data_IF_604959442801
#
_entry.id   IF_604959442801
#
_cell.length_a   1.000
_cell.length_b   1.000
_cell.length_c   1.000
_cell.angle_alpha   90.00
_cell.angle_beta   90.00
_cell.angle_gamma   90.00
#
_symmetry.space_group_name_H-M   'P 1'
#
loop_
_entity.id
_entity.type
_entity.pdbx_description
1 polymer ?
#
# COMPACT_ATOMS: atom_id res chain seq x y z
N UNK A 1 -24.04 26.74 10.47
CA UNK A 1 -22.84 26.31 10.69
C UNK A 1 -22.03 27.72 9.87
N UNK A 2 -20.79 28.01 10.60
CA UNK A 2 -19.79 29.33 10.35
C UNK A 2 -19.20 29.08 9.07
N UNK A 3 -19.12 30.15 8.56
CA UNK A 3 -17.97 30.10 7.27
C UNK A 3 -16.65 30.07 7.35
N UNK A 4 -16.14 30.13 8.65
CA UNK A 4 -14.86 30.04 9.38
C UNK A 4 -14.88 28.65 9.39
N UNK A 5 -15.44 27.87 9.97
CA UNK A 5 -14.87 26.12 10.13
C UNK A 5 -15.11 25.53 8.65
N UNK A 6 -15.80 26.09 7.52
CA UNK A 6 -15.67 25.84 6.23
C UNK A 6 -14.75 26.04 5.45
N UNK A 7 -13.99 26.97 6.07
CA UNK A 7 -12.42 27.60 5.33
C UNK A 7 -10.98 26.87 6.35
N UNK A 8 -11.51 26.74 7.92
CA UNK A 8 -10.84 25.95 8.22
C UNK A 8 -10.64 24.16 7.97
N UNK A 9 -12.00 23.81 7.45
CA UNK A 9 -11.53 22.22 7.02
C UNK A 9 -11.14 22.52 5.49
N UNK A 10 -10.84 23.20 5.08
CA UNK A 10 -10.16 23.51 3.30
C UNK A 10 -8.27 23.92 3.42
N UNK A 11 -8.13 23.96 5.05
CA UNK A 11 -6.64 24.14 5.06
C UNK A 11 -6.08 22.98 5.58
N UNK A 12 -6.24 21.80 3.97
CA UNK A 12 -5.19 20.67 4.28
C UNK A 12 -4.29 20.82 4.99
N UNK A 13 -4.03 19.51 5.43
CA UNK A 13 -2.61 19.03 6.47
C UNK A 13 -1.43 20.19 5.54
N UNK A 14 -0.56 20.96 6.18
CA UNK A 14 0.50 21.38 5.27
C UNK A 14 1.42 20.68 4.42
N UNK A 15 2.53 20.89 4.50
CA UNK A 15 3.13 20.38 3.05
C UNK A 15 3.93 19.14 3.69
N UNK A 16 3.47 18.08 2.90
CA UNK A 16 3.57 16.66 3.74
C UNK A 16 5.05 16.26 3.70
N UNK A 17 5.67 15.35 5.46
CA UNK A 17 6.72 15.46 5.15
C UNK A 17 7.76 14.91 3.82
N UNK A 18 8.54 15.30 3.71
CA UNK A 18 9.57 14.82 2.68
C UNK A 18 10.01 13.02 2.39
N UNK A 19 9.14 12.39 1.79
CA UNK A 19 9.64 11.45 2.07
C UNK A 19 10.68 10.46 1.30
N UNK A 20 11.48 10.27 2.39
CA UNK A 20 13.15 9.53 1.63
C UNK A 20 13.20 8.34 1.92
N UNK A 21 14.11 7.33 0.63
CA UNK A 21 14.09 6.34 0.32
C UNK A 21 14.98 5.45 1.53
N UNK A 22 14.77 4.83 2.14
CA UNK A 22 15.26 3.56 3.67
C UNK A 22 15.68 2.57 2.65
N UNK A 23 15.92 2.39 1.20
CA UNK A 23 16.32 0.99 0.96
C UNK A 23 17.14 0.05 1.99
N UNK A 24 17.67 0.25 2.30
CA UNK A 24 18.73 -0.39 3.18
C UNK A 24 18.52 -1.05 4.13
N UNK A 25 17.34 0.04 5.26
CA UNK A 25 16.59 -0.84 5.89
C UNK A 25 15.52 -1.40 5.64
N UNK A 26 14.66 -1.29 4.62
CA UNK A 26 13.79 -2.56 4.19
C UNK A 26 14.63 -3.50 4.26
N UNK A 27 15.56 -3.96 3.74
CA UNK A 27 16.32 -4.98 3.12
C UNK A 27 16.72 -5.45 4.42
N UNK A 28 17.41 -5.07 5.75
CA UNK A 28 17.48 -5.26 6.52
C UNK A 28 16.44 -5.90 7.61
N UNK A 29 15.09 -5.07 7.11
CA UNK A 29 13.56 -5.43 7.50
C UNK A 29 13.39 -6.87 7.35
N UNK A 30 13.58 -7.30 6.19
CA UNK A 30 12.71 -8.36 5.18
C UNK A 30 13.52 -9.20 5.81
N UNK A 31 14.88 -9.23 5.76
CA UNK A 31 15.71 -10.61 5.86
C UNK A 31 15.42 -10.54 7.87
N UNK A 32 15.18 -9.53 8.25
CA UNK A 32 14.91 -9.84 10.12
C UNK A 32 13.48 -10.36 9.88
N UNK A 33 12.31 -10.09 9.71
CA UNK A 33 11.18 -10.89 9.35
C UNK A 33 10.80 -12.13 8.49
N UNK A 34 11.65 -12.06 7.71
CA UNK A 34 11.88 -13.63 6.79
C UNK A 34 13.27 -13.86 6.64
N UNK A 35 13.57 -14.90 7.75
CA UNK A 35 15.11 -15.35 7.57
C UNK A 35 15.62 -16.51 6.59
N UNK A 36 14.33 -16.68 6.09
CA UNK A 36 14.41 -17.45 4.54
C UNK A 36 14.61 -16.86 3.43
N UNK A 37 15.05 -15.56 3.39
CA UNK A 37 15.02 -14.77 2.39
C UNK A 37 16.24 -14.07 2.52
N UNK A 38 16.97 -14.48 1.41
CA UNK A 38 18.99 -13.55 0.95
C UNK A 38 18.31 -12.25 0.75
N UNK A 39 19.06 -11.94 1.80
CA UNK A 39 19.18 -9.97 1.13
C UNK A 39 19.43 -9.52 -0.15
N UNK A 40 20.13 -10.56 -0.89
CA UNK A 40 20.10 -9.81 -2.48
C UNK A 40 18.97 -10.85 -3.32
N UNK A 41 18.27 -11.53 -2.72
CA UNK A 41 16.79 -11.16 -3.58
C UNK A 41 16.15 -10.30 -3.59
N UNK A 42 16.14 -9.94 -1.87
CA UNK A 42 15.14 -8.75 -1.58
C UNK A 42 15.86 -7.30 -2.09
N UNK A 43 17.00 -7.07 -2.25
CA UNK A 43 17.32 -6.59 -3.47
C UNK A 43 17.40 -6.09 -4.84
N UNK A 44 17.35 -7.68 -5.16
CA UNK A 44 16.92 -7.44 -6.58
C UNK A 44 15.98 -7.53 -7.04
N UNK A 45 14.66 -7.87 -6.20
CA UNK A 45 13.71 -7.77 -5.95
C UNK A 45 13.01 -6.15 -6.10
N UNK A 46 13.66 -5.60 -5.15
CA UNK A 46 13.38 -3.72 -5.41
C UNK A 46 14.57 -3.19 -6.38
N UNK A 47 15.12 -3.74 -7.00
CA UNK A 47 15.74 -3.09 -8.56
C UNK A 47 14.94 -3.23 -9.64
N UNK A 48 14.32 -4.39 -9.51
CA UNK A 48 13.55 -4.93 -10.56
C UNK A 48 12.26 -4.31 -10.47
N UNK A 49 12.03 -4.13 -9.67
CA UNK A 49 10.27 -3.26 -8.74
C UNK A 49 10.65 -1.87 -9.96
N UNK A 50 11.96 -0.94 -9.02
CA UNK A 50 12.26 -0.01 -9.90
C UNK A 50 12.53 0.08 -11.20
N UNK A 51 12.85 -0.71 -11.80
CA UNK A 51 12.98 -1.02 -13.10
C UNK A 51 12.07 -1.14 -13.85
N UNK A 52 10.86 -1.59 -13.67
CA UNK A 52 9.35 -1.69 -14.54
C UNK A 52 8.78 0.02 -13.39
N UNK A 53 9.31 0.90 -13.34
CA UNK A 53 8.13 1.99 -13.24
C UNK A 53 7.26 1.96 -11.76
N UNK A 54 7.67 1.40 -10.80
CA UNK A 54 7.12 1.28 -9.59
C UNK A 54 7.71 2.12 -8.63
N UNK A 55 6.87 3.13 -8.00
CA UNK A 55 7.05 3.94 -6.99
C UNK A 55 7.78 3.46 -5.67
N UNK A 56 8.39 4.37 -5.16
CA UNK A 56 9.08 3.98 -4.09
C UNK A 56 8.05 3.23 -2.63
N UNK A 57 6.72 3.97 -2.75
CA UNK A 57 5.69 4.08 -1.75
C UNK A 57 5.07 2.48 -2.14
N UNK A 58 4.81 2.46 -3.60
CA UNK A 58 4.56 0.84 -3.85
C UNK A 58 5.52 -0.27 -3.80
N UNK A 59 6.53 0.14 -3.80
CA UNK A 59 7.66 -0.86 -3.31
C UNK A 59 7.41 -1.54 -2.19
N UNK A 60 7.40 -0.02 -0.90
CA UNK A 60 7.11 -0.31 0.38
C UNK A 60 6.17 -1.37 1.15
N UNK A 61 5.02 -0.59 0.26
CA UNK A 61 3.79 -1.50 0.64
C UNK A 61 3.68 -2.76 -0.18
N UNK A 62 4.48 -3.12 -1.19
CA UNK A 62 4.22 -4.54 -1.76
C UNK A 62 4.98 -5.01 -1.03
N UNK A 63 6.26 -4.95 -0.55
CA UNK A 63 7.42 -5.79 0.34
C UNK A 63 6.98 -6.12 1.96
N UNK A 64 6.03 -4.72 2.38
CA UNK A 64 5.45 -5.15 3.68
C UNK A 64 4.13 -5.91 3.47
N UNK A 65 3.54 -6.20 2.76
CA UNK A 65 2.73 -7.33 2.40
C UNK A 65 3.24 -8.63 2.16
N UNK A 66 4.63 -8.78 1.06
CA UNK A 66 4.88 -10.26 1.04
C UNK A 66 5.59 -10.65 2.41
N UNK A 67 6.45 -9.69 3.39
CA UNK A 67 6.49 -10.13 4.67
C UNK A 67 5.94 -11.09 5.45
N UNK A 68 4.46 -10.32 5.50
CA UNK A 68 3.53 -11.02 6.07
C UNK A 68 3.24 -12.07 5.99
N UNK A 69 3.31 -12.62 4.64
CA UNK A 69 2.55 -13.95 3.98
C UNK A 69 3.89 -14.85 3.92
N UNK A 70 3.33 -16.16 4.78
CA UNK A 70 4.33 -16.79 5.08
C UNK A 70 4.73 -17.90 4.19
N UNK A 71 4.01 -17.61 2.81
CA UNK A 71 4.21 -18.32 1.36
C UNK A 71 4.75 -17.56 0.22
N UNK A 72 4.99 -16.24 0.41
CA UNK A 72 5.10 -15.22 -0.13
C UNK A 72 7.02 -15.36 -0.86
N UNK A 73 7.36 -14.90 -1.66
CA UNK A 73 8.54 -14.48 -2.30
C UNK A 73 8.79 -13.12 -2.68
N UNK A 74 10.14 -12.94 -2.77
CA UNK A 74 10.56 -11.26 -3.18
C UNK A 74 10.46 -11.22 -4.35
N UNK A 75 10.44 -11.99 -5.10
CA UNK A 75 10.03 -12.12 -6.98
C UNK A 75 8.88 -11.37 -6.92
N UNK A 76 7.89 -11.97 -6.33
CA UNK A 76 6.46 -11.54 -6.19
C UNK A 76 6.40 -10.20 -6.52
N UNK A 77 7.37 -9.34 -5.42
CA UNK A 77 7.01 -8.01 -5.62
C UNK A 77 6.41 -7.23 -6.93
N UNK A 78 6.98 -8.12 -7.96
CA UNK A 78 6.12 -7.47 -9.53
C UNK A 78 5.56 -8.33 -10.20
N UNK A 79 4.28 -8.47 -9.73
CA UNK A 79 3.47 -9.60 -10.70
C UNK A 79 4.37 -9.96 -12.11
N UNK A 80 4.60 -11.28 -12.20
CA UNK A 80 4.57 -11.30 -14.05
C UNK A 80 3.52 -11.34 -14.68
N UNK A 81 3.16 -10.49 -15.76
CA UNK A 81 2.06 -10.28 -16.28
C UNK A 81 1.66 -11.40 -17.55
N UNK A 82 3.12 -12.55 -17.10
CA UNK A 82 2.84 -14.06 -18.19
C UNK A 82 2.85 -14.75 -17.75
N UNK A 83 2.45 -14.63 -15.88
CA UNK A 83 2.35 -16.02 -15.44
C UNK A 83 0.39 -16.14 -14.86
N UNK A 84 0.03 -16.88 -16.29
CA UNK A 84 -1.77 -16.68 -16.21
C UNK A 84 -1.79 -17.86 -15.32
N UNK A 85 -1.44 -18.38 -14.46
CA UNK A 85 -1.64 -19.47 -13.45
C UNK A 85 -1.13 -19.42 -12.13
N UNK A 86 -0.54 -17.85 -11.52
CA UNK A 86 -0.31 -16.90 -11.05
C UNK A 86 -1.49 -16.15 -10.22
N UNK A 87 -2.68 -16.54 -9.05
CA UNK A 87 -4.03 -15.97 -9.32
C UNK A 87 -3.89 -14.77 -8.45
N UNK A 88 -3.93 -13.94 -9.26
CA UNK A 88 -4.01 -12.36 -8.79
C UNK A 88 -4.44 -12.72 -7.27
N UNK A 89 -3.87 -12.31 -6.13
CA UNK A 89 -4.22 -13.01 -4.94
C UNK A 89 -5.19 -11.96 -4.08
N UNK A 90 -6.48 -12.03 -4.02
CA UNK A 90 -7.62 -11.31 -4.02
C UNK A 90 -7.28 -10.28 -2.66
N UNK A 91 -7.29 -9.25 -2.80
CA UNK A 91 -6.55 -8.49 -1.65
C UNK A 91 -7.61 -8.71 -0.53
N UNK A 92 -7.14 -9.16 0.52
CA UNK A 92 -8.11 -9.81 1.71
C UNK A 92 -9.51 -9.26 1.89
N UNK A 93 -10.07 -9.99 1.70
CA UNK A 93 -11.79 -9.17 1.59
C UNK A 93 -11.87 -8.47 2.81
N UNK A 94 -11.37 -8.30 3.95
CA UNK A 94 -11.17 -7.50 4.86
C UNK A 94 -11.30 -6.22 4.77
N UNK A 95 -10.09 -5.84 4.09
CA UNK A 95 -9.36 -4.44 4.06
C UNK A 95 -10.49 -3.71 3.23
N UNK A 96 -10.75 -4.35 1.97
CA UNK A 96 -11.82 -4.05 1.09
C UNK A 96 -13.69 -3.46 1.48
N UNK A 97 -13.79 -4.73 2.46
CA UNK A 97 -14.98 -4.69 3.13
C UNK A 97 -14.84 -3.39 4.32
N UNK A 98 -14.09 -3.23 4.80
CA UNK A 98 -14.03 -2.12 6.15
C UNK A 98 -13.76 -0.65 5.29
N UNK A 99 -13.30 -0.26 3.87
CA UNK A 99 -12.95 0.43 3.40
C UNK A 99 -14.24 1.10 3.23
N UNK A 100 -15.04 -0.23 2.12
CA UNK A 100 -16.50 0.28 1.34
C UNK A 100 -17.41 0.47 2.98
N UNK A 101 -17.30 -0.15 3.96
CA UNK A 101 -18.05 0.58 5.12
C UNK A 101 -17.74 1.68 5.63
N UNK A 102 -16.62 1.93 5.78
CA UNK A 102 -16.10 3.45 6.47
C UNK A 102 -16.57 4.54 5.54
N UNK A 103 -16.63 4.09 3.77
CA UNK A 103 -16.50 5.28 3.15
C UNK A 103 -18.45 5.39 3.20
N UNK A 104 -19.07 4.39 3.12
CA UNK A 104 -20.74 4.73 3.64
C UNK A 104 -20.88 5.55 4.82
N UNK A 105 -19.84 5.51 5.74
CA UNK A 105 -20.53 6.20 7.40
C UNK A 105 -20.45 7.50 7.24
N UNK A 106 -18.94 7.68 6.64
CA UNK A 106 -18.14 9.41 5.99
C UNK A 106 -19.22 10.27 4.57
N UNK A 107 -19.99 9.49 4.05
CA UNK A 107 -20.67 9.91 2.92
C UNK A 107 -21.87 10.32 3.52
N UNK A 108 -22.71 11.72 4.16
CA UNK A 108 -23.87 12.26 3.95
C UNK A 108 -25.00 11.36 3.35
N UNK A 109 -26.06 10.31 3.58
CA UNK A 109 -26.93 10.32 2.31
C UNK A 109 -27.70 11.40 1.61
N UNK A 110 -28.12 11.33 0.33
CA UNK A 110 -28.36 11.91 -0.13
C UNK A 110 -29.80 12.59 0.48
N UNK A 111 -30.35 13.42 1.18
CA UNK A 111 -31.11 14.04 1.96
C UNK A 111 -32.23 13.89 1.45
N UNK A 112 -33.29 13.12 2.02
CA UNK A 112 -34.98 13.12 1.74
C UNK A 112 -35.64 14.05 2.24
N UNK A 113 -35.74 15.19 1.46
CA UNK A 113 -36.43 15.36 1.94
C UNK A 113 -38.27 15.24 1.93
N UNK A 114 -38.91 15.25 2.98
CA UNK A 114 -40.22 15.13 3.12
C UNK A 114 -40.79 16.34 2.94
N UNK A 115 -42.06 15.49 1.77
CA UNK A 115 -43.40 16.71 1.25
C UNK A 115 -44.12 16.84 2.19
#
# INVERSE_FOLDING_TARGET
MCSECRAAARRGPGPGAEIHRATAELVVLAAAVRPDWAEADVRAALAHAASVGMTWEQALVGMGRLMVDGHAHPRELVPDARDPLHPARPAAADVAHRGAQLARHLLPGPDREPS
#
